data_IF_897913464294
#
_entry.id   IF_897913464294
#
_cell.length_a   1.000
_cell.length_b   1.000
_cell.length_c   1.000
_cell.angle_alpha   90.00
_cell.angle_beta   90.00
_cell.angle_gamma   90.00
#
_symmetry.space_group_name_H-M   'P 1'
#
loop_
_entity.id
_entity.type
_entity.pdbx_description
1 polymer ?
#
# COMPACT_ATOMS: atom_id res chain seq x y z
N UNK A 1 -7.03 26.19 30.29
CA UNK A 1 -6.04 24.74 29.58
C UNK A 1 -6.97 24.08 29.06
N UNK A 2 -7.05 24.05 28.07
CA UNK A 2 -7.61 23.69 26.74
C UNK A 2 -7.22 22.57 26.03
N UNK A 3 -8.25 21.50 26.84
CA UNK A 3 -8.14 19.97 26.20
C UNK A 3 -8.50 19.78 24.42
N UNK A 4 -7.36 19.74 23.67
CA UNK A 4 -6.76 19.47 22.58
C UNK A 4 -7.61 18.20 22.60
N UNK A 5 -9.06 18.27 22.48
CA UNK A 5 -9.60 16.95 21.61
C UNK A 5 -8.99 16.07 20.53
N UNK A 6 -8.16 15.20 20.59
CA UNK A 6 -7.88 14.65 19.42
C UNK A 6 -8.75 14.06 19.18
N UNK A 7 -9.11 14.31 17.95
CA UNK A 7 -10.23 13.48 17.12
C UNK A 7 -9.72 12.36 17.11
N UNK A 8 -9.90 11.01 17.72
CA UNK A 8 -10.11 9.79 18.19
C UNK A 8 -10.09 9.23 16.21
N UNK A 9 -9.18 8.41 15.86
CA UNK A 9 -9.54 8.06 14.28
C UNK A 9 -10.44 6.81 14.64
N UNK A 10 -11.61 7.70 13.46
CA UNK A 10 -12.86 6.39 13.47
C UNK A 10 -12.23 5.12 12.52
N UNK A 11 -12.60 3.77 13.49
CA UNK A 11 -12.17 2.79 12.28
C UNK A 11 -13.01 2.93 10.94
N UNK A 12 -14.66 3.25 11.36
CA UNK A 12 -15.31 2.99 10.53
C UNK A 12 -14.76 4.11 9.27
N UNK A 13 -14.54 5.50 9.45
CA UNK A 13 -13.93 6.04 8.51
C UNK A 13 -12.86 5.42 7.43
N UNK A 14 -12.00 4.83 8.03
CA UNK A 14 -10.84 4.63 7.59
C UNK A 14 -11.45 3.45 6.60
N UNK A 15 -12.50 1.98 7.10
CA UNK A 15 -12.79 1.42 5.99
C UNK A 15 -13.95 2.37 4.98
N UNK A 16 -14.74 3.06 4.95
CA UNK A 16 -15.38 3.84 4.09
C UNK A 16 -14.21 4.04 3.20
N UNK A 17 -13.25 5.10 4.28
CA UNK A 17 -12.40 5.87 2.87
C UNK A 17 -11.50 4.66 1.97
N UNK A 18 -10.81 3.62 2.21
CA UNK A 18 -10.56 2.67 1.59
C UNK A 18 -11.73 2.15 0.29
N UNK A 19 -13.08 1.85 1.29
CA UNK A 19 -14.14 1.66 0.26
C UNK A 19 -14.33 2.61 -0.88
N UNK A 20 -14.22 3.61 -0.23
CA UNK A 20 -14.42 4.80 -1.31
C UNK A 20 -13.31 4.58 -2.50
N UNK A 21 -12.26 4.42 -2.61
CA UNK A 21 -11.07 4.20 -3.28
C UNK A 21 -11.07 2.78 -4.34
N UNK A 22 -12.06 1.72 -3.60
CA UNK A 22 -12.48 0.64 -4.48
C UNK A 22 -13.46 1.24 -5.85
N UNK A 23 -14.41 1.94 -5.25
CA UNK A 23 -15.19 2.32 -6.11
C UNK A 23 -14.70 3.22 -7.18
N UNK A 24 -13.75 4.23 -6.47
CA UNK A 24 -13.20 5.12 -7.64
C UNK A 24 -12.02 4.29 -8.74
N UNK A 25 -11.39 3.24 -8.15
CA UNK A 25 -11.46 2.29 -9.40
C UNK A 25 -12.10 1.60 -9.94
N UNK A 26 -13.21 1.21 -9.44
CA UNK A 26 -14.21 0.14 -10.28
C UNK A 26 -14.88 1.44 -11.46
N UNK A 27 -15.48 2.60 -11.00
CA UNK A 27 -16.08 2.94 -11.87
C UNK A 27 -15.30 3.56 -12.81
N UNK A 28 -14.44 4.04 -13.08
CA UNK A 28 -13.80 4.26 -14.57
C UNK A 28 -13.21 3.52 -15.32
N UNK A 29 -12.94 2.12 -14.74
CA UNK A 29 -12.91 0.86 -15.13
C UNK A 29 -13.95 0.57 -16.25
N UNK A 30 -15.50 0.53 -15.43
CA UNK A 30 -16.41 0.00 -16.50
C UNK A 30 -16.73 1.12 -17.07
N UNK A 31 -16.86 2.42 -16.94
CA UNK A 31 -17.18 3.49 -17.44
C UNK A 31 -16.45 4.21 -19.15
N UNK A 32 -15.08 3.71 -18.98
CA UNK A 32 -14.27 3.97 -19.81
C UNK A 32 -13.92 2.71 -20.66
N UNK A 33 -14.31 1.47 -20.41
CA UNK A 33 -14.08 -0.42 -20.48
C UNK A 33 -12.52 -0.47 -21.01
N UNK A 34 -12.04 0.13 -19.63
CA UNK A 34 -10.33 0.37 -19.55
C UNK A 34 -9.91 -1.06 -19.45
N UNK A 35 -9.27 -1.76 -20.35
CA UNK A 35 -8.61 -3.37 -20.53
C UNK A 35 -7.63 -3.82 -19.23
N UNK A 36 -8.39 -4.78 -18.64
CA UNK A 36 -7.59 -5.07 -16.91
C UNK A 36 -7.12 -6.57 -17.51
N UNK A 37 -5.55 -6.56 -17.38
CA UNK A 37 -5.09 -8.05 -17.14
C UNK A 37 -5.33 -8.95 -15.97
N UNK A 38 -6.04 -10.07 -16.03
CA UNK A 38 -6.79 -10.95 -15.11
C UNK A 38 -6.67 -12.20 -15.24
N UNK A 39 -6.06 -12.53 -16.61
CA UNK A 39 -6.34 -13.87 -17.15
C UNK A 39 -4.72 -14.46 -16.84
N UNK A 40 -3.72 -13.50 -17.05
CA UNK A 40 -2.48 -14.82 -16.78
C UNK A 40 -1.42 -15.42 -16.07
N UNK A 41 -2.55 -15.63 -14.92
CA UNK A 41 -1.99 -16.76 -13.85
C UNK A 41 -3.54 -16.78 -13.23
N UNK A 42 -3.28 -18.10 -12.77
CA UNK A 42 -4.25 -19.41 -12.05
C UNK A 42 -4.80 -18.69 -10.80
N UNK A 43 -5.39 -19.00 -9.71
CA UNK A 43 -6.17 -18.36 -8.72
C UNK A 43 -4.83 -18.95 -7.79
N UNK A 44 -4.41 -20.03 -7.76
CA UNK A 44 -2.92 -20.80 -6.90
C UNK A 44 -1.62 -20.20 -7.29
N UNK A 45 -1.58 -19.96 -8.19
CA UNK A 45 -0.48 -18.65 -8.39
C UNK A 45 -0.44 -17.45 -8.52
N UNK A 46 -1.04 -16.84 -7.93
CA UNK A 46 -1.26 -15.36 -7.95
C UNK A 46 -1.53 -15.23 -6.52
N UNK A 47 -2.12 -15.86 -5.68
CA UNK A 47 -1.87 -16.17 -4.46
C UNK A 47 -0.87 -16.71 -3.77
N UNK A 48 -0.10 -17.57 -4.41
CA UNK A 48 1.13 -18.03 -3.52
C UNK A 48 2.17 -16.79 -4.33
N UNK A 49 2.35 -16.44 -5.74
CA UNK A 49 3.86 -15.37 -6.05
C UNK A 49 3.22 -14.27 -5.36
N UNK A 50 1.71 -13.42 -5.22
CA UNK A 50 1.65 -12.38 -4.27
C UNK A 50 2.26 -12.29 -2.99
N UNK A 51 2.02 -13.64 -2.21
CA UNK A 51 2.12 -13.96 -0.73
C UNK A 51 3.61 -13.53 -0.83
N UNK A 52 4.32 -14.60 -1.51
CA UNK A 52 5.68 -14.21 -1.32
C UNK A 52 6.58 -13.04 -1.60
N UNK A 53 5.92 -12.26 -2.70
CA UNK A 53 6.25 -10.97 -3.41
C UNK A 53 6.23 -10.02 -2.31
N UNK A 54 4.68 -9.48 -1.21
CA UNK A 54 4.35 -9.15 -0.29
C UNK A 54 5.51 -9.51 0.93
N UNK A 55 5.89 -10.64 1.59
CA UNK A 55 6.65 -10.93 2.54
C UNK A 55 7.95 -10.32 1.67
N UNK A 56 8.58 -10.51 0.43
CA UNK A 56 10.02 -10.36 0.29
C UNK A 56 10.03 -8.66 0.40
N UNK A 57 8.75 -8.18 -0.25
CA UNK A 57 8.78 -6.63 -0.28
C UNK A 57 9.35 -6.14 1.22
N UNK A 58 8.51 -6.53 2.02
CA UNK A 58 8.91 -6.13 3.40
C UNK A 58 10.22 -6.45 4.10
N UNK A 59 10.97 -7.80 3.40
CA UNK A 59 11.92 -8.44 4.38
C UNK A 59 12.87 -7.11 3.43
N UNK A 60 13.23 -6.63 2.00
CA UNK A 60 13.79 -5.40 1.51
C UNK A 60 13.49 -4.45 1.86
N UNK A 61 12.58 -3.74 2.23
CA UNK A 61 12.29 -2.26 3.18
C UNK A 61 12.82 -2.62 4.73
N UNK A 62 12.59 -3.25 5.39
CA UNK A 62 13.92 -3.76 6.74
C UNK A 62 14.81 -3.94 6.24
N UNK A 63 15.66 -4.51 5.53
CA UNK A 63 17.21 -4.15 5.06
C UNK A 63 17.61 -3.01 4.93
N UNK A 64 16.64 -2.31 3.92
CA UNK A 64 16.61 -0.74 3.30
C UNK A 64 16.93 -0.16 4.25
N UNK A 65 15.84 0.31 6.07
CA UNK A 65 15.75 0.89 6.77
C UNK A 65 16.56 0.28 7.97
N UNK A 66 17.80 -0.67 7.85
CA UNK A 66 19.03 -0.68 8.96
C UNK A 66 20.07 0.39 8.25
N UNK A 67 19.97 0.45 6.65
CA UNK A 67 20.93 1.18 5.65
C UNK A 67 20.69 2.96 6.30
N UNK A 68 21.47 3.78 6.93
CA UNK A 68 21.18 5.12 7.12
C UNK A 68 20.64 6.01 5.90
N UNK A 69 21.04 5.68 5.07
CA UNK A 69 20.05 6.62 3.28
C UNK A 69 19.18 6.39 3.09
N UNK A 70 17.54 5.56 3.80
CA UNK A 70 16.93 5.59 3.88
C UNK A 70 16.23 5.83 5.04
N UNK A 71 16.63 6.14 6.08
CA UNK A 71 15.96 6.36 7.69
C UNK A 71 16.15 8.14 7.93
N UNK A 72 15.73 8.72 7.20
CA UNK A 72 15.42 10.33 7.42
C UNK A 72 14.70 10.89 8.41
N UNK A 73 14.46 11.13 9.67
CA UNK A 73 13.65 11.34 10.67
C UNK A 73 11.78 11.48 10.27
N UNK A 74 11.90 11.79 8.99
CA UNK A 74 10.35 12.06 8.44
C UNK A 74 9.90 10.75 8.83
N UNK A 75 10.71 9.67 7.72
CA UNK A 75 9.62 8.17 7.84
C UNK A 75 10.31 7.66 9.19
N UNK A 76 11.03 7.53 10.13
CA UNK A 76 10.82 7.39 11.57
C UNK A 76 9.65 7.95 12.17
N UNK A 77 9.44 9.29 11.98
CA UNK A 77 8.20 9.18 12.32
C UNK A 77 6.83 8.91 11.81
N UNK A 78 6.52 9.03 10.52
CA UNK A 78 6.08 7.92 9.91
C UNK A 78 5.53 6.84 10.80
N UNK A 79 6.88 5.86 10.83
CA UNK A 79 6.14 4.54 11.40
C UNK A 79 5.63 4.62 12.86
N UNK A 80 6.10 5.88 13.55
CA UNK A 80 5.79 6.29 15.08
C UNK A 80 4.29 6.08 14.84
N UNK A 81 3.91 7.14 14.25
CA UNK A 81 2.25 7.30 14.01
C UNK A 81 1.62 6.24 13.81
N UNK A 82 1.97 5.47 12.53
CA UNK A 82 1.34 4.33 11.99
C UNK A 82 1.51 2.86 13.36
N UNK A 83 2.64 3.15 13.91
CA UNK A 83 2.74 2.19 14.89
C UNK A 83 1.64 2.46 16.14
N UNK A 84 1.46 3.59 16.31
CA UNK A 84 0.26 4.13 17.57
C UNK A 84 -0.58 4.14 16.83
N UNK A 85 -1.45 4.08 15.38
CA UNK A 85 -2.29 3.53 14.87
C UNK A 85 -3.04 2.27 14.95
N UNK A 86 -2.17 1.58 14.72
CA UNK A 86 -1.96 0.07 14.70
C UNK A 86 -2.46 -0.59 15.73
N UNK A 87 -1.58 -0.08 17.07
CA UNK A 87 -1.85 -0.37 18.38
C UNK A 87 -3.42 -0.16 19.06
N UNK A 88 -4.02 1.11 18.10
CA UNK A 88 -5.41 1.73 18.65
C UNK A 88 -6.48 0.70 18.24
N UNK A 89 -6.36 0.13 16.95
CA UNK A 89 -7.60 -1.14 16.60
C UNK A 89 -7.11 -2.45 16.61
N UNK A 90 -8.42 -2.93 16.16
CA UNK A 90 -8.70 -4.43 16.51
C UNK A 90 -8.42 -4.97 15.27
N UNK A 91 -7.90 -6.09 15.23
CA UNK A 91 -7.57 -7.29 14.13
C UNK A 91 -8.42 -6.88 12.67
N UNK A 92 -9.99 -7.07 13.24
CA UNK A 92 -10.80 -7.15 11.48
C UNK A 92 -10.83 -5.86 11.32
N UNK A 93 -10.35 -4.85 11.75
CA UNK A 93 -10.23 -3.83 11.04
C UNK A 93 -8.79 -3.44 10.36
N UNK A 94 -8.00 -3.73 10.87
CA UNK A 94 -6.81 -3.54 10.18
C UNK A 94 -6.60 -4.37 9.00
N UNK A 95 -7.14 -5.75 9.01
CA UNK A 95 -6.97 -6.50 8.19
C UNK A 95 -8.27 -6.40 6.88
N UNK A 96 -9.41 -5.82 7.44
CA UNK A 96 -10.07 -4.73 6.26
C UNK A 96 -9.25 -4.01 5.59
N UNK A 97 -8.76 -2.72 6.47
CA UNK A 97 -7.95 -1.61 5.44
C UNK A 97 -7.00 -2.54 4.75
N UNK A 98 -5.97 -3.45 5.07
CA UNK A 98 -5.06 -3.92 4.50
C UNK A 98 -5.40 -4.07 3.22
N UNK A 99 -6.53 -5.31 3.13
CA UNK A 99 -7.10 -5.80 2.07
C UNK A 99 -7.69 -4.95 1.33
N UNK A 100 -8.98 -4.24 1.49
CA UNK A 100 -9.21 -2.58 1.00
C UNK A 100 -8.10 -2.12 0.48
N UNK A 101 -7.35 -1.58 0.93
CA UNK A 101 -6.21 -0.64 0.13
C UNK A 101 -5.47 -1.62 -1.12
N UNK A 102 -5.02 -3.11 -0.95
CA UNK A 102 -4.66 -3.95 -2.11
C UNK A 102 -5.52 -3.78 -2.71
N UNK A 103 -6.89 -3.59 -2.96
CA UNK A 103 -8.09 -3.96 -3.85
C UNK A 103 -7.82 -2.72 -4.42
N UNK A 104 -8.14 -1.34 -3.95
CA UNK A 104 -8.79 -0.54 -4.38
C UNK A 104 -7.60 0.35 -4.81
N UNK A 105 -6.10 0.43 -4.19
CA UNK A 105 -5.10 1.35 -4.56
C UNK A 105 -4.91 0.52 -5.94
N UNK A 106 -4.57 -0.74 -6.03
CA UNK A 106 -3.89 -1.25 -7.52
C UNK A 106 -5.30 -1.19 -8.24
N UNK A 107 -6.67 -1.36 -8.31
CA UNK A 107 -7.64 -0.86 -9.30
C UNK A 107 -7.50 0.51 -9.66
N UNK A 108 -7.30 1.67 -8.81
CA UNK A 108 -7.03 2.55 -9.47
C UNK A 108 -5.45 2.52 -10.14
N UNK A 109 -4.39 2.48 -9.31
CA UNK A 109 -3.15 2.99 -9.97
C UNK A 109 -3.08 2.19 -11.04
N UNK A 110 -3.20 0.63 -11.20
CA UNK A 110 -3.04 -0.33 -11.82
C UNK A 110 -4.28 -0.21 -13.36
N UNK A 111 -5.33 -0.59 -12.37
CA UNK A 111 -6.17 -0.62 -13.60
C UNK A 111 -6.78 1.15 -14.30
N UNK A 112 -6.81 1.37 -13.59
CA UNK A 112 -7.39 2.73 -13.89
C UNK A 112 -5.85 3.81 -14.79
N UNK A 113 -5.06 4.37 -13.98
CA UNK A 113 -4.45 5.31 -13.77
C UNK A 113 -3.29 4.36 -15.22
N UNK A 114 -2.57 3.67 -15.03
CA UNK A 114 -1.40 2.67 -15.52
C UNK A 114 -2.03 2.15 -16.91
N UNK A 115 -3.46 1.21 -16.92
CA UNK A 115 -3.94 0.98 -17.65
C UNK A 115 -4.84 1.69 -19.12
N UNK A 116 -5.32 2.35 -18.82
CA UNK A 116 -5.76 3.68 -19.70
C UNK A 116 -4.18 3.89 -20.04
N UNK A 117 -3.72 4.66 -19.33
CA UNK A 117 -2.68 5.41 -20.28
C UNK A 117 -1.61 4.46 -20.95
N UNK A 118 -1.02 3.06 -19.96
CA UNK A 118 -0.65 2.21 -21.41
C UNK A 118 -1.41 2.22 -22.67
N UNK A 119 -3.13 1.88 -22.48
CA UNK A 119 -3.70 1.79 -23.54
C UNK A 119 -3.28 3.04 -24.47
N UNK A 120 -3.37 4.33 -24.18
CA UNK A 120 -3.43 5.20 -25.21
C UNK A 120 -1.86 5.93 -25.87
N UNK A 121 -1.00 5.24 -24.89
CA UNK A 121 0.43 6.24 -24.76
C UNK A 121 1.74 5.38 -24.66
N UNK A 122 1.46 4.05 -24.42
CA UNK A 122 2.11 2.72 -24.14
C UNK A 122 2.77 2.38 -23.65
N UNK A 123 2.89 1.10 -23.02
CA UNK A 123 2.99 0.44 -21.35
C UNK A 123 3.89 1.20 -20.70
N UNK A 124 5.29 2.00 -20.94
CA UNK A 124 6.58 2.37 -20.44
C UNK A 124 5.62 3.37 -19.93
N UNK A 125 5.06 4.64 -20.14
CA UNK A 125 4.63 5.47 -19.91
C UNK A 125 2.91 5.83 -18.63
N UNK A 126 2.20 4.57 -18.94
CA UNK A 126 1.32 3.72 -18.32
C UNK A 126 2.29 3.57 -16.77
N UNK A 127 3.48 2.66 -16.98
CA UNK A 127 3.98 2.08 -15.32
C UNK A 127 4.76 3.58 -14.86
N UNK A 128 5.34 4.43 -15.36
CA UNK A 128 5.97 5.37 -14.87
C UNK A 128 4.88 6.57 -14.44
N UNK A 129 3.89 7.00 -15.21
CA UNK A 129 3.16 7.82 -14.22
C UNK A 129 1.58 6.88 -13.41
N UNK A 130 1.74 5.44 -13.55
CA UNK A 130 1.07 4.89 -12.06
C UNK A 130 1.94 5.22 -10.93
N UNK A 131 2.98 4.75 -11.34
CA UNK A 131 4.24 4.71 -10.12
C UNK A 131 4.37 5.91 -9.70
N UNK A 132 4.19 7.45 -10.45
CA UNK A 132 4.19 8.93 -9.57
C UNK A 132 3.03 9.00 -8.98
N UNK A 133 1.62 8.41 -9.53
CA UNK A 133 0.43 9.24 -9.10
C UNK A 133 0.57 8.48 -7.79
N UNK A 134 1.32 6.70 -7.60
CA UNK A 134 1.08 6.06 -6.51
C UNK A 134 1.74 6.62 -5.36
N UNK A 135 3.20 7.55 -5.77
CA UNK A 135 4.13 8.18 -4.83
C UNK A 135 3.50 9.27 -4.54
N UNK A 136 3.10 10.27 -5.00
CA UNK A 136 1.87 11.70 -4.88
C UNK A 136 0.86 11.11 -3.69
N UNK A 137 0.35 10.21 -3.94
CA UNK A 137 -1.10 9.92 -2.96
C UNK A 137 -0.08 9.59 -1.78
N UNK A 138 0.98 9.31 -1.29
CA UNK A 138 1.94 8.87 -0.41
C UNK A 138 2.51 9.69 -0.29
N UNK A 139 2.60 11.59 -0.83
CA UNK A 139 3.83 12.03 -0.37
C UNK A 139 3.90 13.12 0.97
N UNK A 140 3.61 11.96 2.22
CA UNK A 140 3.90 12.60 3.74
C UNK A 140 5.33 13.02 3.91
N UNK A 141 6.05 13.03 3.02
CA UNK A 141 7.79 13.38 3.19
C UNK A 141 8.11 13.05 1.68
N UNK A 142 9.24 13.72 1.70
CA UNK A 142 9.99 13.28 0.12
C UNK A 142 10.09 11.68 0.00
N UNK A 143 11.03 11.13 0.86
CA UNK A 143 11.69 9.87 1.24
C UNK A 143 10.02 8.75 0.86
N UNK A 144 9.23 9.05 1.39
CA UNK A 144 8.05 8.45 1.58
C UNK A 144 7.46 8.45 -0.08
N UNK A 145 7.40 9.30 -0.74
CA UNK A 145 6.97 9.59 -1.73
C UNK A 145 7.86 8.76 -2.69
N UNK A 146 9.32 8.85 -2.47
CA UNK A 146 10.62 8.55 -3.38
C UNK A 146 10.35 6.82 -3.00
N UNK A 147 10.03 6.14 -2.34
CA UNK A 147 9.97 4.95 -1.99
C UNK A 147 8.70 4.33 -2.54
N UNK A 148 7.42 5.15 -2.17
CA UNK A 148 6.42 4.91 -2.93
C UNK A 148 5.66 5.01 -3.92
N UNK A 149 6.88 5.41 -4.72
CA UNK A 149 7.25 5.64 -6.54
C UNK A 149 7.82 4.78 -6.59
N UNK A 150 8.56 3.77 -6.45
CA UNK A 150 9.73 2.96 -6.46
C UNK A 150 8.94 2.05 -6.16
N UNK A 151 7.93 1.22 -5.37
CA UNK A 151 7.01 0.04 -4.88
C UNK A 151 5.89 0.54 -6.09
N UNK A 152 5.76 1.56 -6.84
CA UNK A 152 5.20 1.82 -7.17
C UNK A 152 5.28 0.97 -8.92
N UNK A 153 6.50 1.51 -8.84
CA UNK A 153 7.35 0.82 -10.57
C UNK A 153 7.52 -0.47 -10.11
N UNK A 154 7.81 -1.45 -9.15
CA UNK A 154 7.78 -2.74 -9.05
C UNK A 154 6.19 -3.13 -9.43
N UNK A 155 5.45 -2.62 -8.89
CA UNK A 155 3.51 -3.21 -8.56
C UNK A 155 3.28 -3.07 -10.66
N UNK A 156 3.49 -2.03 -10.98
CA UNK A 156 3.62 -1.43 -12.17
C UNK A 156 3.76 -2.35 -13.32
N UNK A 157 5.50 -2.48 -12.97
CA UNK A 157 6.12 -3.87 -14.05
C UNK A 157 5.25 -5.15 -13.84
N UNK A 158 5.72 -5.41 -12.27
CA UNK A 158 4.96 -6.95 -12.07
C UNK A 158 3.70 -7.12 -13.00
N UNK A 159 2.52 -5.88 -12.76
CA UNK A 159 1.26 -6.45 -13.41
C UNK A 159 1.37 -6.64 -14.54
N UNK A 160 2.51 -5.97 -15.73
CA UNK A 160 2.44 -5.64 -16.68
C UNK A 160 3.07 -7.01 -17.37
N UNK A 161 3.95 -8.15 -16.27
CA UNK A 161 4.88 -8.97 -16.68
C UNK A 161 3.65 -10.03 -16.93
N UNK A 162 3.10 -10.10 -15.59
CA UNK A 162 1.83 -11.05 -14.78
C UNK A 162 1.08 -11.25 -15.25
N UNK A 163 0.00 -10.03 -16.21
CA UNK A 163 -1.17 -9.97 -16.93
C UNK A 163 -2.12 -10.36 -15.79
N UNK A 164 -1.87 -9.68 -14.14
CA UNK A 164 -2.71 -10.31 -13.55
C UNK A 164 -2.65 -9.04 -12.20
N UNK A 165 -3.81 -8.26 -12.50
CA UNK A 165 -4.19 -7.70 -11.31
C UNK A 165 -4.41 -8.01 -10.12
N UNK A 166 -4.77 -8.97 -9.86
CA UNK A 166 -4.93 -10.16 -8.83
C UNK A 166 -3.61 -10.35 -7.77
N UNK A 167 -2.71 -10.75 -8.51
CA UNK A 167 -1.01 -10.85 -8.40
C UNK A 167 -1.22 -9.61 -7.21
N UNK A 168 -0.66 -8.24 -7.97
CA UNK A 168 -0.52 -7.26 -7.39
C UNK A 168 -1.29 -6.72 -5.89
N UNK A 169 -2.37 -7.38 -6.60
CA UNK A 169 -3.50 -6.74 -5.26
C UNK A 169 -3.14 -7.77 -4.24
N UNK A 170 -3.05 -9.22 -4.13
CA UNK A 170 -3.18 -10.13 -3.33
C UNK A 170 -1.44 -9.49 -2.79
N UNK A 171 -0.29 -8.85 -3.60
CA UNK A 171 0.88 -8.74 -3.07
C UNK A 171 0.99 -7.69 -1.88
N UNK A 172 0.10 -6.41 -2.59
CA UNK A 172 -0.11 -5.43 -1.29
C UNK A 172 -0.83 -5.64 -0.45
N UNK A 173 -1.81 -6.07 -0.31
CA UNK A 173 -2.24 -6.75 0.87
C UNK A 173 -2.05 -7.43 1.91
N UNK A 174 -0.89 -8.21 1.21
CA UNK A 174 0.02 -9.17 1.83
C UNK A 174 0.98 -8.36 2.73
N UNK A 175 1.89 -7.38 1.91
CA UNK A 175 2.74 -6.76 2.63
C UNK A 175 2.49 -5.53 3.66
N UNK A 176 1.07 -5.27 3.21
CA UNK A 176 0.80 -3.76 4.69
C UNK A 176 0.23 -4.82 5.33
N UNK A 177 -0.28 -6.49 5.40
CA UNK A 177 -0.49 -6.91 6.27
C UNK A 177 0.78 -7.47 7.27
N UNK A 178 1.65 -7.35 6.58
CA UNK A 178 2.70 -7.75 7.49
C UNK A 178 3.44 -6.86 8.06
N UNK A 179 3.31 -5.77 7.80
CA UNK A 179 3.96 -4.39 8.04
C UNK A 179 3.26 -4.28 9.67
N UNK A 180 1.52 -4.35 9.37
CA UNK A 180 0.88 -3.99 10.18
C UNK A 180 1.30 -5.72 11.62
N UNK A 181 1.53 -6.43 11.18
CA UNK A 181 1.74 -7.72 12.14
C UNK A 181 3.04 -7.54 12.61
N UNK A 182 4.26 -6.62 12.55
CA UNK A 182 5.59 -6.39 12.71
C UNK A 182 5.18 -5.53 13.68
N UNK A 183 5.34 -4.09 13.03
CA UNK A 183 5.02 -3.14 14.16
C UNK A 183 4.17 -3.15 15.19
N UNK A 184 2.94 -4.41 15.37
CA UNK A 184 2.00 -4.52 16.59
C UNK A 184 3.17 -5.83 17.37
N UNK A 185 3.67 -6.49 16.96
CA UNK A 185 4.24 -7.22 17.93
C UNK A 185 5.81 -7.20 18.16
N UNK A 186 6.44 -6.63 16.96
CA UNK A 186 8.02 -6.35 17.37
C UNK A 186 8.33 -5.07 16.95
N UNK A 187 7.72 -3.96 17.44
CA UNK A 187 7.55 -2.18 17.44
C UNK A 187 9.79 -2.42 17.80
N UNK A 188 10.08 -3.07 18.94
CA UNK A 188 11.46 -2.79 18.36
C UNK A 188 12.59 -2.79 17.73
N UNK A 189 12.38 -3.20 16.45
CA UNK A 189 13.47 -3.38 15.28
C UNK A 189 12.93 -2.20 14.50
N UNK A 190 11.83 -1.10 14.94
CA UNK A 190 12.14 0.07 14.63
C UNK A 190 12.39 0.95 15.71
N UNK A 191 13.37 0.57 16.61
CA UNK A 191 13.48 1.45 17.92
C UNK A 191 12.51 1.70 18.82
N UNK A 192 11.39 1.52 18.71
CA UNK A 192 10.16 2.10 19.28
C UNK A 192 9.79 1.16 20.87
N UNK A 193 9.71 1.76 21.66
CA UNK A 193 9.63 1.19 23.03
C UNK A 193 8.22 0.51 23.33
N UNK A 194 8.00 -0.65 23.63
CA UNK A 194 6.89 -1.03 23.70
C UNK A 194 5.82 -0.83 24.46
N UNK A 195 6.37 0.02 25.68
CA UNK A 195 5.66 0.63 26.59
C UNK A 195 4.89 2.42 26.43
N UNK A 196 5.17 2.44 25.16
CA UNK A 196 4.56 3.96 24.42
C UNK A 196 3.41 3.78 24.38
N UNK A 197 2.32 3.28 25.34
CA UNK A 197 1.08 3.80 25.01
C UNK A 197 0.43 5.02 26.13
N UNK A 198 -0.51 5.32 25.74
CA UNK A 198 -1.16 6.81 26.81
C UNK A 198 -1.31 6.06 28.00
N UNK A 199 -0.82 6.71 29.27
CA UNK A 199 -1.19 6.91 30.46
C UNK A 199 -2.37 7.74 30.71
#
# INVERSE_FOLDING_TARGET
MAARHRRRFSPLLGVLFQAGIVLLGLIPLWLFAIPVATEGLRVGEYLLWGTLAGVATYGVLLLLSMVDVLSPESLKQHIRDLHGFVRGQSWPVLIALAVLAGIGEELLFRGVIQGWLSAHLGSAVGIIAGAVAFGLAHAMSKAYFLVATCLGLVFGIAYQLSDSLQLVMVWHAVYDLVVIVVLRRFPGLFGLNRSAGPG
#
